data_IF_789197378069
#
_entry.id   IF_789197378069
#
_cell.length_a   1.000
_cell.length_b   1.000
_cell.length_c   1.000
_cell.angle_alpha   90.00
_cell.angle_beta   90.00
_cell.angle_gamma   90.00
#
_symmetry.space_group_name_H-M   'P 1'
#
loop_
_entity.id
_entity.type
_entity.pdbx_description
1 polymer ?
#
# COMPACT_ATOMS: atom_id res chain seq x y z
N UNK A 1 -3.89 12.60 6.61
CA UNK A 1 -3.64 12.78 5.06
C UNK A 1 -3.47 11.86 4.22
N UNK A 2 -4.12 12.33 3.54
CA UNK A 2 -4.40 11.49 2.24
C UNK A 2 -3.22 11.19 1.09
N UNK A 3 -2.96 10.22 0.84
CA UNK A 3 -1.68 10.27 -0.01
C UNK A 3 -2.01 9.32 -1.26
N UNK A 4 -1.40 9.53 -2.48
CA UNK A 4 -1.90 8.80 -3.55
C UNK A 4 -0.24 8.48 -4.59
N UNK A 5 -0.25 7.28 -5.25
CA UNK A 5 0.80 6.53 -5.59
C UNK A 5 0.35 6.77 -6.90
N UNK A 6 1.27 6.58 -7.86
CA UNK A 6 1.06 6.34 -9.40
C UNK A 6 1.62 5.43 -10.07
N UNK A 7 1.53 3.86 -10.46
CA UNK A 7 2.64 3.23 -10.88
C UNK A 7 2.18 2.59 -12.44
N UNK A 8 3.56 2.86 -13.14
CA UNK A 8 3.44 2.81 -14.96
C UNK A 8 4.23 1.63 -14.94
N UNK A 9 3.97 0.62 -15.59
CA UNK A 9 4.99 -0.60 -15.94
C UNK A 9 4.45 -0.70 -17.50
N UNK A 10 4.89 -1.10 -18.19
CA UNK A 10 4.79 -2.16 -19.64
C UNK A 10 3.27 -2.65 -19.85
N UNK A 11 3.15 -3.57 -18.98
CA UNK A 11 1.54 -3.75 -18.45
C UNK A 11 0.57 -2.81 -18.46
N UNK A 12 1.14 -1.79 -17.35
CA UNK A 12 0.21 -1.04 -17.01
C UNK A 12 0.20 0.54 -17.82
N UNK A 13 1.11 0.82 -18.92
CA UNK A 13 1.21 1.86 -19.65
C UNK A 13 0.12 2.59 -20.26
N UNK A 14 -1.03 2.45 -20.89
CA UNK A 14 -2.08 2.83 -20.86
C UNK A 14 -3.27 3.05 -20.04
N UNK A 15 -3.17 2.20 -18.77
CA UNK A 15 -4.08 2.49 -17.60
C UNK A 15 -3.33 2.21 -16.33
N UNK A 16 -2.15 3.36 -16.09
CA UNK A 16 -1.53 3.35 -14.77
C UNK A 16 -2.25 2.87 -13.89
N UNK A 17 -1.47 2.06 -12.90
CA UNK A 17 -2.82 1.87 -11.61
C UNK A 17 -2.18 2.91 -10.71
N UNK A 18 -3.24 3.27 -10.01
CA UNK A 18 -3.49 4.55 -8.85
C UNK A 18 -4.26 4.14 -7.67
N UNK A 19 -2.86 3.96 -6.39
CA UNK A 19 -3.31 3.26 -5.41
C UNK A 19 -3.28 4.81 -4.15
N UNK A 20 -4.88 5.21 -3.31
CA UNK A 20 -5.11 5.96 -2.87
C UNK A 20 -5.67 5.68 -1.75
N UNK A 21 -5.40 6.28 -0.47
CA UNK A 21 -5.47 5.95 0.68
C UNK A 21 -5.35 7.16 1.72
N UNK A 22 -5.81 6.88 3.17
CA UNK A 22 -5.19 7.63 4.13
C UNK A 22 -3.72 7.52 4.37
N UNK A 23 -2.52 7.86 4.40
CA UNK A 23 -1.02 7.65 4.59
C UNK A 23 -0.64 8.08 5.48
N UNK A 24 -1.68 8.54 6.87
CA UNK A 24 -0.93 8.80 7.86
C UNK A 24 -2.13 9.42 8.80
N UNK A 25 -2.12 8.50 10.26
CA UNK A 25 -2.66 8.39 11.25
C UNK A 25 -2.59 6.99 12.13
N UNK A 26 -2.19 7.14 13.79
CA UNK A 26 -2.27 6.47 14.35
C UNK A 26 -2.61 5.03 14.20
N UNK A 27 -4.09 4.95 13.87
CA UNK A 27 -4.90 3.58 13.18
C UNK A 27 -4.18 2.41 12.01
N UNK A 28 -3.80 3.70 11.10
CA UNK A 28 -4.22 3.46 9.89
C UNK A 28 -2.06 2.76 9.73
N UNK A 29 -1.30 3.58 10.34
CA UNK A 29 -0.18 3.24 10.58
C UNK A 29 0.11 2.11 11.41
N UNK A 30 -0.50 1.76 12.63
CA UNK A 30 -0.54 0.73 12.99
C UNK A 30 -0.97 -0.51 12.50
N UNK A 31 -1.99 -0.56 11.53
CA UNK A 31 -2.30 -1.48 10.39
C UNK A 31 -1.61 -1.92 9.29
N UNK A 32 -0.67 -1.07 8.84
CA UNK A 32 0.30 -1.38 8.29
C UNK A 32 1.92 -1.81 9.11
N UNK A 33 2.06 -1.59 9.64
CA UNK A 33 2.51 -2.43 10.90
C UNK A 33 2.00 -3.73 10.91
N UNK A 34 1.66 -4.08 11.09
CA UNK A 34 0.33 -5.48 11.76
C UNK A 34 0.49 -6.06 10.45
N UNK A 35 0.09 -5.67 8.97
CA UNK A 35 0.17 -6.47 8.19
C UNK A 35 1.55 -7.31 8.13
N UNK A 36 2.49 -6.12 8.14
CA UNK A 36 3.96 -6.92 8.10
C UNK A 36 3.95 -8.04 8.82
N UNK A 37 3.29 -7.90 10.01
CA UNK A 37 4.10 -8.89 11.15
C UNK A 37 3.63 -10.48 10.56
N UNK A 38 1.82 -10.15 9.79
CA UNK A 38 1.37 -11.07 9.57
C UNK A 38 1.92 -12.13 8.71
N UNK A 39 2.57 -11.11 7.51
CA UNK A 39 2.63 -11.43 6.27
C UNK A 39 4.64 -12.16 7.01
N UNK A 40 4.81 -12.03 7.42
CA UNK A 40 6.32 -12.42 8.37
C UNK A 40 5.70 -13.83 8.78
N UNK A 41 4.91 -13.82 9.58
CA UNK A 41 4.21 -15.53 10.33
C UNK A 41 3.82 -16.13 9.41
N UNK A 42 3.22 -15.75 8.10
CA UNK A 42 2.89 -16.50 7.22
C UNK A 42 3.88 -17.06 5.82
N UNK A 43 4.76 -16.84 6.61
CA UNK A 43 6.37 -17.12 5.61
C UNK A 43 6.41 -18.58 6.12
N UNK A 44 6.13 -19.34 5.32
CA UNK A 44 6.32 -21.09 4.98
C UNK A 44 6.44 -21.79 3.88
#
# INVERSE_FOLDING_TARGET
SNNIIMITTERYNEYPMVIKGYGAGATVTAAGVFSDIISIANIR
#
